data_IF_309576905216
#
_entry.id   IF_309576905216
#
_cell.length_a   1.000
_cell.length_b   1.000
_cell.length_c   1.000
_cell.angle_alpha   90.00
_cell.angle_beta   90.00
_cell.angle_gamma   90.00
#
_symmetry.space_group_name_H-M   'P 1'
#
loop_
_entity.id
_entity.type
_entity.pdbx_description
1 polymer ?
#
# COMPACT_ATOMS: atom_id res chain seq x y z
N UNK A 1 4.26 -12.75 8.54
CA UNK A 1 5.01 -13.04 7.18
C UNK A 1 6.45 -13.36 7.23
N UNK A 2 6.71 -14.73 6.52
CA UNK A 2 8.12 -15.24 6.84
C UNK A 2 8.56 -14.79 5.90
N UNK A 3 10.36 -14.38 5.64
CA UNK A 3 11.01 -13.46 5.13
C UNK A 3 11.12 -14.45 4.18
N UNK A 4 11.10 -15.59 3.86
CA UNK A 4 11.15 -16.68 2.39
C UNK A 4 9.95 -16.28 1.86
N UNK A 5 8.79 -15.88 2.66
CA UNK A 5 7.22 -15.72 1.55
C UNK A 5 7.50 -14.59 1.12
N UNK A 6 8.09 -13.48 1.49
CA UNK A 6 8.26 -11.81 1.00
C UNK A 6 9.61 -11.94 -0.38
N UNK A 7 10.38 -12.68 -0.03
CA UNK A 7 11.48 -13.07 -0.92
C UNK A 7 11.02 -13.73 -2.17
N UNK A 8 10.03 -14.71 -1.96
CA UNK A 8 9.02 -15.36 -3.01
C UNK A 8 8.47 -14.74 -3.74
N UNK A 9 7.64 -13.85 -3.30
CA UNK A 9 6.85 -12.34 -3.66
C UNK A 9 7.17 -11.66 -4.47
N UNK A 10 8.81 -11.07 -3.99
CA UNK A 10 9.82 -10.35 -4.72
C UNK A 10 10.22 -10.64 -6.00
N UNK A 11 10.51 -11.72 -5.72
CA UNK A 11 11.18 -12.42 -7.16
C UNK A 11 9.92 -13.13 -7.98
N UNK A 12 8.84 -13.26 -7.74
CA UNK A 12 7.43 -13.32 -8.56
C UNK A 12 7.46 -11.49 -9.09
N UNK A 13 7.33 -11.00 -8.62
CA UNK A 13 7.28 -9.37 -9.06
C UNK A 13 8.27 -8.92 -10.46
N UNK A 14 9.78 -9.42 -9.32
CA UNK A 14 10.78 -8.86 -10.39
C UNK A 14 10.64 -10.01 -11.98
N UNK A 15 10.05 -11.16 -11.93
CA UNK A 15 9.94 -11.59 -13.06
C UNK A 15 8.95 -10.88 -13.75
N UNK A 16 7.83 -10.68 -13.25
CA UNK A 16 7.09 -10.21 -14.02
C UNK A 16 7.09 -8.76 -14.67
N UNK A 17 7.81 -7.78 -14.11
CA UNK A 17 8.13 -6.50 -14.25
C UNK A 17 9.19 -7.12 -15.53
N UNK A 18 10.25 -7.60 -15.66
CA UNK A 18 10.80 -8.22 -16.73
C UNK A 18 10.12 -8.95 -17.86
N UNK A 19 9.04 -9.56 -17.68
CA UNK A 19 7.51 -10.37 -19.36
C UNK A 19 7.70 -8.84 -19.68
N UNK A 20 7.53 -7.74 -18.52
CA UNK A 20 6.31 -6.52 -18.91
C UNK A 20 7.09 -5.70 -19.91
N UNK A 21 8.77 -5.25 -19.69
CA UNK A 21 9.67 -5.10 -20.40
C UNK A 21 9.90 -5.38 -21.21
N UNK A 22 9.87 -6.64 -21.43
CA UNK A 22 9.92 -7.43 -22.64
C UNK A 22 8.87 -6.69 -23.46
N UNK A 23 7.32 -6.67 -23.11
CA UNK A 23 6.24 -6.54 -24.20
C UNK A 23 6.14 -5.34 -24.54
N UNK A 24 6.99 -4.37 -23.95
CA UNK A 24 6.89 -2.76 -23.91
C UNK A 24 7.90 -2.23 -25.17
N UNK A 25 9.14 -3.26 -25.16
CA UNK A 25 10.41 -2.91 -25.29
C UNK A 25 10.51 -3.68 -27.31
N UNK A 26 10.00 -4.37 -27.24
CA UNK A 26 9.67 -5.34 -28.56
C UNK A 26 8.41 -5.03 -29.41
N UNK A 27 8.03 -4.22 -30.63
CA UNK A 27 7.19 -4.18 -31.19
C UNK A 27 6.65 -5.52 -32.07
N UNK A 28 5.42 -5.76 -30.91
CA UNK A 28 4.62 -6.79 -31.73
C UNK A 28 4.51 -6.52 -33.20
N UNK A 29 5.26 -7.69 -34.02
CA UNK A 29 4.92 -8.10 -35.09
C UNK A 29 4.01 -8.61 -35.72
N UNK A 30 2.88 -8.30 -36.12
CA UNK A 30 1.94 -8.84 -36.84
C UNK A 30 2.08 -9.91 -37.81
N UNK A 31 2.46 -10.89 -38.06
CA UNK A 31 3.00 -11.52 -39.86
C UNK A 31 1.74 -11.46 -40.55
N UNK A 32 0.67 -11.63 -40.22
CA UNK A 32 -0.95 -11.87 -40.73
C UNK A 32 -1.68 -11.11 -41.32
N UNK A 33 -0.91 -9.96 -41.65
CA UNK A 33 -1.74 -8.25 -42.09
C UNK A 33 -1.60 -8.86 -43.57
N UNK A 34 -3.18 -8.40 -44.04
CA UNK A 34 -3.77 -8.27 -46.02
C UNK A 34 -3.26 -6.68 -45.99
N UNK A 35 -2.59 -6.54 -46.99
CA UNK A 35 -2.66 -4.92 -47.47
C UNK A 35 -4.04 -4.20 -47.28
N UNK A 36 -3.65 -3.14 -47.16
CA UNK A 36 -4.29 -2.03 -46.71
C UNK A 36 -5.92 -1.63 -47.16
N UNK A 37 -5.74 -2.20 -48.95
CA UNK A 37 -6.86 -2.01 -49.69
C UNK A 37 -7.30 -3.53 -50.28
N UNK A 38 -6.88 -4.72 -49.21
CA UNK A 38 -8.00 -5.48 -49.85
C UNK A 38 -8.93 -5.70 -49.00
N UNK A 39 -9.98 -6.28 -49.72
CA UNK A 39 -11.17 -6.67 -48.86
C UNK A 39 -11.23 -7.67 -48.05
N UNK A 40 -12.40 -7.88 -47.30
CA UNK A 40 -12.55 -8.70 -46.18
C UNK A 40 -12.43 -10.58 -46.79
N UNK A 41 -11.49 -11.12 -46.30
CA UNK A 41 -10.97 -12.49 -46.29
C UNK A 41 -12.34 -13.34 -45.46
N UNK A 42 -12.41 -14.83 -45.73
CA UNK A 42 -12.94 -15.55 -45.31
C UNK A 42 -12.82 -16.11 -43.53
N UNK A 43 -11.14 -15.33 -43.32
CA UNK A 43 -10.54 -15.41 -42.01
C UNK A 43 -10.89 -14.50 -41.10
N UNK A 44 -10.70 -13.02 -41.73
CA UNK A 44 -11.17 -11.99 -40.97
C UNK A 44 -11.89 -11.90 -40.18
N UNK A 45 -12.99 -12.14 -39.86
CA UNK A 45 -14.35 -12.27 -39.03
C UNK A 45 -13.15 -13.18 -37.66
N UNK A 46 -12.86 -14.10 -37.81
CA UNK A 46 -12.26 -15.12 -36.65
C UNK A 46 -10.96 -13.99 -36.08
N UNK A 47 -10.09 -13.54 -37.25
CA UNK A 47 -9.18 -12.83 -36.13
C UNK A 47 -9.66 -11.85 -35.60
N UNK A 48 -10.71 -10.94 -36.07
CA UNK A 48 -11.41 -9.61 -35.08
C UNK A 48 -11.94 -10.22 -34.00
N UNK A 49 -12.67 -11.63 -33.72
CA UNK A 49 -13.60 -12.52 -32.76
C UNK A 49 -12.64 -12.65 -31.55
N UNK A 50 -11.25 -13.26 -31.71
CA UNK A 50 -9.78 -13.47 -31.10
C UNK A 50 -9.71 -12.03 -30.53
N UNK A 51 -9.24 -11.29 -31.32
CA UNK A 51 -8.62 -10.18 -30.78
C UNK A 51 -9.81 -9.38 -29.88
N UNK A 52 -10.96 -9.08 -30.18
CA UNK A 52 -11.83 -8.54 -29.67
C UNK A 52 -11.68 -9.58 -28.05
N UNK A 53 -12.03 -10.75 -28.02
CA UNK A 53 -11.73 -11.28 -27.16
C UNK A 53 -10.72 -11.31 -26.08
N UNK A 54 -9.38 -10.84 -26.15
CA UNK A 54 -8.17 -10.91 -26.08
C UNK A 54 -8.36 -9.13 -25.07
N UNK A 55 -8.63 -7.96 -26.10
CA UNK A 55 -9.16 -6.96 -25.98
C UNK A 55 -9.98 -6.28 -24.89
N UNK A 56 -11.31 -7.22 -24.84
CA UNK A 56 -12.03 -7.11 -23.42
C UNK A 56 -11.40 -8.06 -22.24
N UNK A 57 -11.10 -8.59 -22.79
CA UNK A 57 -10.41 -9.44 -21.23
C UNK A 57 -9.30 -8.73 -20.56
N UNK A 58 -8.45 -7.94 -21.32
CA UNK A 58 -7.66 -6.81 -21.17
C UNK A 58 -7.99 -5.45 -20.43
N UNK A 59 -9.22 -5.08 -20.81
CA UNK A 59 -9.60 -3.80 -20.44
C UNK A 59 -10.35 -4.24 -18.90
N UNK A 60 -10.82 -5.73 -18.84
CA UNK A 60 -11.77 -6.23 -17.58
C UNK A 60 -10.17 -6.23 -16.87
N UNK A 61 -8.92 -7.09 -17.24
CA UNK A 61 -8.09 -6.96 -16.00
C UNK A 61 -7.65 -5.49 -15.16
N UNK A 62 -7.59 -4.07 -16.43
CA UNK A 62 -7.65 -3.25 -16.18
C UNK A 62 -8.60 -2.09 -14.63
N UNK A 63 -9.28 -2.20 -15.34
CA UNK A 63 -10.66 -2.53 -14.43
C UNK A 63 -10.46 -2.81 -13.35
N UNK A 64 -10.28 -4.23 -13.18
CA UNK A 64 -10.29 -4.94 -11.86
C UNK A 64 -9.44 -4.42 -10.73
N UNK A 65 -7.91 -4.11 -11.43
CA UNK A 65 -6.82 -3.88 -10.97
C UNK A 65 -7.01 -2.38 -10.15
N UNK A 66 -7.48 -1.86 -11.03
CA UNK A 66 -8.17 -0.11 -11.07
C UNK A 66 -9.25 0.05 -9.32
N UNK A 67 -9.68 -0.92 -9.31
CA UNK A 67 -10.82 -1.25 -8.14
C UNK A 67 -10.13 -1.62 -7.22
N UNK A 68 -9.30 -2.70 -7.07
CA UNK A 68 -8.52 -3.19 -6.19
C UNK A 68 -7.47 -1.85 -5.29
N UNK A 69 -6.82 -1.47 -5.93
CA UNK A 69 -5.90 -0.87 -5.77
C UNK A 69 -6.55 0.79 -5.06
N UNK A 70 -7.64 1.17 -5.69
CA UNK A 70 -8.61 2.11 -4.82
C UNK A 70 -9.12 1.54 -3.47
N UNK A 71 -9.58 0.20 -3.35
CA UNK A 71 -10.07 -0.30 -2.31
C UNK A 71 -8.83 -0.23 -1.21
N UNK A 72 -7.63 -0.58 -1.78
CA UNK A 72 -6.48 -0.87 -1.01
C UNK A 72 -6.20 0.57 -0.42
N UNK A 73 -6.28 1.16 -1.00
CA UNK A 73 -5.55 2.70 -1.23
C UNK A 73 -6.92 3.43 0.69
N UNK A 74 -8.19 3.54 0.11
CA UNK A 74 -9.17 3.44 1.05
C UNK A 74 -9.02 3.22 2.47
N UNK A 75 -8.56 1.63 2.06
CA UNK A 75 -8.32 0.96 3.50
C UNK A 75 -6.99 1.73 3.94
N UNK A 76 -5.81 2.13 3.58
CA UNK A 76 -4.66 2.39 4.15
C UNK A 76 -4.99 3.67 4.80
N UNK A 77 -5.73 4.54 3.86
CA UNK A 77 -6.00 5.98 4.78
C UNK A 77 -7.14 6.01 5.79
N UNK A 78 -8.07 4.99 5.75
CA UNK A 78 -8.89 4.76 6.84
C UNK A 78 -8.19 4.34 7.76
N UNK A 79 -7.16 3.21 8.01
CA UNK A 79 -6.20 2.57 8.79
C UNK A 79 -4.88 3.73 9.17
N UNK A 80 -4.62 4.41 8.78
CA UNK A 80 -3.93 5.62 9.03
C UNK A 80 -4.51 6.98 10.15
N UNK A 81 -5.93 7.00 9.45
CA UNK A 81 -6.68 8.05 9.90
C UNK A 81 -6.83 7.39 11.88
N UNK A 82 -7.55 6.09 12.10
CA UNK A 82 -7.59 5.66 13.38
C UNK A 82 -6.38 5.21 14.10
N UNK A 83 -5.21 4.85 12.93
CA UNK A 83 -3.93 4.69 14.21
C UNK A 83 -3.57 6.62 14.87
N UNK A 84 -3.62 7.04 13.75
CA UNK A 84 -3.06 8.82 14.15
C UNK A 84 -3.68 9.39 15.85
N UNK A 85 -5.75 9.16 15.59
CA UNK A 85 -6.67 8.99 16.11
C UNK A 85 -5.94 8.57 17.61
N UNK A 86 -6.01 7.07 17.34
CA UNK A 86 -5.43 6.34 18.58
C UNK A 86 -4.44 7.01 19.45
N UNK A 87 -3.25 7.35 18.58
CA UNK A 87 -1.89 8.15 18.93
C UNK A 87 -2.39 9.10 19.84
N UNK A 88 -3.02 10.11 19.34
CA UNK A 88 -3.36 11.83 19.76
C UNK A 88 -3.87 11.27 20.87
N UNK A 89 -5.24 10.28 21.27
CA UNK A 89 -5.65 10.02 22.27
C UNK A 89 -4.79 9.33 23.52
N UNK A 90 -3.95 8.37 23.32
CA UNK A 90 -2.94 7.55 24.11
C UNK A 90 -1.66 8.64 24.39
N UNK A 91 -1.55 9.83 23.90
CA UNK A 91 -0.82 10.57 23.89
C UNK A 91 -1.16 11.55 24.96
N UNK A 92 -2.19 12.29 24.55
CA UNK A 92 -2.74 13.17 25.54
C UNK A 92 -3.03 12.38 26.91
N UNK A 93 -3.70 11.08 27.07
CA UNK A 93 -3.48 10.50 28.18
C UNK A 93 -2.22 10.57 29.38
N UNK A 94 -0.85 10.24 28.23
CA UNK A 94 -0.09 9.91 28.74
C UNK A 94 0.63 11.03 29.32
N UNK A 95 0.11 12.29 28.31
CA UNK A 95 0.88 13.46 29.19
C UNK A 95 0.22 13.85 30.64
N UNK A 96 -0.92 13.53 30.94
CA UNK A 96 -2.15 13.44 31.82
C UNK A 96 -1.55 12.95 32.85
N UNK A 97 -0.90 12.00 32.53
CA UNK A 97 -0.50 10.88 33.79
C UNK A 97 0.73 11.37 33.84
N UNK A 98 1.74 11.97 32.98
CA UNK A 98 3.65 12.39 33.29
C UNK A 98 3.01 13.90 34.19
N UNK A 99 1.89 14.46 33.89
CA UNK A 99 2.29 15.75 34.52
C UNK A 99 1.83 15.33 36.22
N UNK A 100 0.94 14.27 36.67
CA UNK A 100 0.12 13.96 38.00
C UNK A 100 1.65 13.40 38.38
N UNK A 101 2.52 12.72 37.56
CA UNK A 101 3.60 11.76 38.13
C UNK A 101 4.34 13.17 38.87
N UNK A 102 5.33 14.19 37.76
CA UNK A 102 5.68 15.32 38.21
C UNK A 102 5.04 15.81 39.40
N UNK A 103 4.15 16.19 39.50
CA UNK A 103 3.50 16.64 40.76
C UNK A 103 3.43 16.38 41.97
N UNK A 104 3.39 14.75 42.13
CA UNK A 104 3.95 14.37 43.11
C UNK A 104 5.06 13.91 43.89
N UNK A 105 5.89 14.22 42.75
CA UNK A 105 7.15 13.88 42.92
C UNK A 105 7.67 15.36 43.64
N UNK A 106 7.42 16.12 42.89
CA UNK A 106 7.61 17.52 43.95
C UNK A 106 7.02 17.73 45.17
N UNK A 107 5.70 17.53 45.20
CA UNK A 107 5.59 17.35 46.69
C UNK A 107 6.32 16.41 47.36
N UNK A 108 6.78 15.13 47.12
CA UNK A 108 7.45 14.44 47.99
C UNK A 108 8.48 14.75 48.01
N UNK A 109 9.60 15.55 47.32
CA UNK A 109 10.68 16.10 47.46
C UNK A 109 10.22 17.59 48.35
N UNK A 110 9.58 18.61 48.48
CA UNK A 110 9.34 19.36 49.19
C UNK A 110 8.74 18.74 50.76
N UNK A 111 8.22 17.55 50.94
CA UNK A 111 8.14 16.95 51.42
C UNK A 111 9.60 16.40 52.61
N UNK A 112 10.37 15.81 51.93
CA UNK A 112 11.52 15.29 52.14
C UNK A 112 12.65 16.66 52.50
N UNK A 113 12.20 18.23 51.97
CA UNK A 113 12.93 19.17 52.44
C UNK A 113 12.48 19.62 53.89
N UNK A 114 11.35 19.45 54.05
CA UNK A 114 10.91 20.28 55.29
C UNK A 114 11.36 19.04 56.23
N UNK A 115 11.09 17.96 55.82
CA UNK A 115 12.07 17.10 57.08
C UNK A 115 13.40 17.28 57.30
N UNK A 116 14.28 17.53 56.22
CA UNK A 116 15.66 17.86 56.75
C UNK A 116 15.99 19.24 57.35
N UNK A 117 15.19 20.06 57.14
CA UNK A 117 15.01 21.90 58.11
C UNK A 117 15.32 21.95 59.45
N UNK A 118 14.65 20.55 59.82
CA UNK A 118 14.13 20.53 61.70
C UNK A 118 14.94 19.69 62.44
N UNK A 119 16.18 19.09 61.69
CA UNK A 119 17.07 18.54 62.59
C UNK A 119 18.61 19.33 62.11
N UNK A 120 18.60 20.61 62.80
CA UNK A 120 19.93 21.46 63.17
C UNK A 120 19.96 21.74 65.06
N UNK A 121 21.17 21.54 65.39
CA UNK A 121 21.95 21.20 66.74
C UNK A 121 21.05 22.11 67.71
#
# INVERSE_FOLDING_TARGET
>A
MDATQAARLAADSEARDRVLKLLEDEPIRITQTSGSSAGAGSGDFHHYRQQRRAELARIGQIEQEFLQEKASEEFRKRKQQLDAECAERTARKAAKRRKKKLAKQHQEEAAGASRQGSSGP
#
